data_IF_096599129516
#
_entry.id   IF_096599129516
#
_cell.length_a   1.000
_cell.length_b   1.000
_cell.length_c   1.000
_cell.angle_alpha   90.00
_cell.angle_beta   90.00
_cell.angle_gamma   90.00
#
_symmetry.space_group_name_H-M   'P 1'
#
loop_
_entity.id
_entity.type
_entity.pdbx_description
1 polymer ?
#
# COMPACT_ATOMS: atom_id res chain seq x y z
N UNK A 1 10.86 23.85 -24.28
CA UNK A 1 11.57 22.77 -24.85
C UNK A 1 11.22 21.81 -22.89
N UNK A 2 11.22 22.47 -21.76
CA UNK A 2 11.10 21.83 -20.99
C UNK A 2 9.80 21.13 -20.02
N UNK A 3 8.54 22.34 -20.42
CA UNK A 3 7.51 21.71 -20.29
C UNK A 3 6.09 20.42 -20.50
N UNK A 4 6.91 19.78 -21.83
CA UNK A 4 6.44 18.85 -21.58
C UNK A 4 6.67 17.49 -21.29
N UNK A 5 7.89 17.51 -21.20
CA UNK A 5 9.11 16.45 -20.43
C UNK A 5 9.04 16.42 -18.83
N UNK A 6 8.27 17.51 -17.79
CA UNK A 6 7.88 17.20 -16.78
C UNK A 6 6.44 16.78 -16.44
N UNK A 7 5.40 17.13 -17.34
CA UNK A 7 4.25 16.37 -17.06
C UNK A 7 4.07 14.93 -18.02
N UNK A 8 5.26 14.57 -18.79
CA UNK A 8 4.96 13.37 -18.50
C UNK A 8 5.68 12.43 -17.27
N UNK A 9 6.50 12.74 -17.34
CA UNK A 9 7.22 12.26 -15.55
C UNK A 9 5.75 11.98 -14.63
N UNK A 10 5.22 12.96 -14.29
CA UNK A 10 4.37 13.18 -13.39
C UNK A 10 3.52 12.34 -13.82
N UNK A 11 2.91 12.43 -15.02
CA UNK A 11 1.57 11.20 -15.58
C UNK A 11 2.07 9.92 -15.35
N UNK A 12 3.45 9.61 -15.17
CA UNK A 12 4.44 8.39 -15.19
C UNK A 12 4.32 8.00 -13.87
N UNK A 13 4.32 8.93 -12.71
CA UNK A 13 3.98 8.89 -11.71
C UNK A 13 2.80 8.88 -11.11
N UNK A 14 1.72 9.36 -11.45
CA UNK A 14 -0.21 8.89 -11.55
C UNK A 14 -0.53 7.88 -12.19
N UNK A 15 0.60 7.06 -12.94
CA UNK A 15 -0.12 6.19 -13.52
C UNK A 15 0.53 4.97 -12.87
N UNK A 16 1.95 5.22 -12.33
CA UNK A 16 2.27 4.24 -11.76
C UNK A 16 1.63 3.99 -10.11
N UNK A 17 0.95 4.83 -9.31
CA UNK A 17 0.24 4.86 -8.17
C UNK A 17 -0.90 4.27 -8.26
N UNK A 18 -1.64 4.29 -9.82
CA UNK A 18 -2.91 3.85 -10.17
C UNK A 18 -2.70 2.20 -10.59
N UNK A 19 -1.64 1.59 -11.27
CA UNK A 19 -1.43 0.36 -11.22
C UNK A 19 -1.02 -0.20 -10.15
N UNK A 20 -0.42 0.17 -8.96
CA UNK A 20 -0.20 -0.31 -7.70
C UNK A 20 -1.09 -0.57 -7.19
N UNK A 21 -2.87 0.59 -7.03
CA UNK A 21 -3.45 0.56 -6.54
C UNK A 21 -4.36 -0.40 -7.34
N UNK A 22 -4.13 0.03 -8.64
CA UNK A 22 -4.94 -1.95 -9.27
C UNK A 22 -4.35 -3.25 -8.75
N UNK A 23 -3.36 -3.19 -8.86
CA UNK A 23 -2.81 -4.84 -8.39
C UNK A 23 -3.31 -4.91 -7.04
N UNK A 24 -3.09 -4.06 -6.07
CA UNK A 24 -2.98 -4.28 -4.80
C UNK A 24 -4.78 -4.74 -4.24
N UNK A 25 -5.58 -4.47 -5.26
CA UNK A 25 -7.11 -4.29 -5.23
C UNK A 25 -7.05 -5.98 -6.17
N UNK A 26 -6.23 -6.55 -6.91
CA UNK A 26 -6.28 -8.05 -7.70
C UNK A 26 -5.89 -8.82 -6.47
N UNK A 27 -5.10 -8.45 -5.51
CA UNK A 27 -4.57 -9.63 -4.68
C UNK A 27 -5.81 -9.67 -3.76
N UNK A 28 -5.72 -11.24 -3.54
CA UNK A 28 -7.50 -12.04 -2.98
C UNK A 28 -6.91 -11.55 -1.38
N UNK A 29 -5.91 -12.24 -0.97
CA UNK A 29 -5.18 -12.12 0.38
C UNK A 29 -4.80 -11.06 0.87
N UNK A 30 -4.94 -9.85 0.04
CA UNK A 30 -4.93 -8.51 0.96
C UNK A 30 -6.33 -8.28 1.03
N UNK A 31 -7.23 -7.83 -0.01
CA UNK A 31 -8.76 -7.71 0.15
C UNK A 31 -9.28 -8.71 1.06
N UNK A 32 -8.74 -9.68 2.00
CA UNK A 32 -9.34 -10.42 2.50
C UNK A 32 -8.77 -9.81 4.08
N UNK A 33 -7.63 -9.60 4.40
CA UNK A 33 -6.65 -9.22 5.43
C UNK A 33 -7.75 -7.29 5.67
N UNK A 34 -7.56 -7.03 4.50
CA UNK A 34 -8.30 -5.80 4.73
C UNK A 34 -10.17 -5.79 4.84
N UNK A 35 -10.76 -6.57 4.80
CA UNK A 35 -12.21 -6.89 4.40
C UNK A 35 -12.37 -7.65 5.69
N UNK A 36 -11.79 -8.45 6.25
CA UNK A 36 -12.49 -9.37 7.33
C UNK A 36 -11.73 -8.84 8.74
N UNK A 37 -12.01 -8.19 9.75
CA UNK A 37 -11.19 -8.36 10.51
C UNK A 37 -11.05 -9.42 11.92
N UNK A 38 -11.37 -10.52 11.47
CA UNK A 38 -11.63 -11.66 12.39
C UNK A 38 -10.08 -12.38 12.35
N UNK A 39 -9.46 -13.54 13.08
CA UNK A 39 -8.21 -14.23 13.04
C UNK A 39 -8.54 -15.09 11.69
N UNK A 40 -9.99 -15.71 11.55
CA UNK A 40 -10.27 -16.71 10.15
C UNK A 40 -10.38 -15.79 8.83
N UNK A 41 -9.70 -14.84 8.84
CA UNK A 41 -10.10 -13.60 7.65
C UNK A 41 -9.32 -14.34 6.22
N UNK A 42 -8.69 -15.46 6.20
CA UNK A 42 -7.93 -15.84 5.24
C UNK A 42 -8.49 -17.31 4.59
N UNK A 43 -10.31 -17.68 5.60
CA UNK A 43 -9.90 -18.94 5.52
C UNK A 43 -11.89 -18.44 5.04
N UNK A 44 -12.10 -16.89 4.90
CA UNK A 44 -13.64 -16.52 4.71
C UNK A 44 -13.82 -16.19 2.94
N UNK A 45 -15.07 -16.02 2.87
CA UNK A 45 -15.25 -15.94 1.26
C UNK A 45 -14.24 -14.56 0.16
N UNK A 46 -14.28 -14.98 -0.78
CA UNK A 46 -13.40 -13.68 -1.77
C UNK A 46 -14.77 -12.45 -1.48
N UNK A 47 -13.64 -11.18 -1.39
CA UNK A 47 -14.11 -10.10 -1.42
C UNK A 47 -14.96 -9.17 -2.43
N UNK A 48 -16.18 -8.98 -3.17
CA UNK A 48 -16.87 -9.23 -3.83
C UNK A 48 -16.51 -7.84 -4.99
N UNK A 49 -16.40 -7.23 -6.15
CA UNK A 49 -15.71 -5.88 -6.41
C UNK A 49 -16.68 -4.66 -5.86
N UNK A 50 -18.05 -5.29 -5.16
CA UNK A 50 -18.61 -3.82 -4.51
C UNK A 50 -18.70 -3.74 -3.38
N UNK A 51 -17.93 -4.69 -2.36
CA UNK A 51 -16.81 -4.40 -1.42
C UNK A 51 -15.77 -3.85 -1.54
N UNK A 52 -14.74 -4.38 -2.23
CA UNK A 52 -13.30 -3.91 -2.62
C UNK A 52 -13.58 -2.37 -3.42
N UNK A 53 -14.89 -1.77 -4.02
CA UNK A 53 -14.60 -0.54 -4.79
C UNK A 53 -15.07 0.41 -3.19
N UNK A 54 -15.83 -0.31 -1.87
CA UNK A 54 -15.58 0.41 -0.64
C UNK A 54 -14.42 0.80 0.18
N UNK A 55 -13.56 -0.54 0.00
CA UNK A 55 -12.06 0.18 0.76
C UNK A 55 -10.90 0.61 0.28
N UNK A 56 -11.53 1.53 -1.55
CA UNK A 56 -11.21 2.59 -1.75
C UNK A 56 -11.04 3.81 -1.72
N UNK A 57 -10.36 4.55 -1.12
CA UNK A 57 -9.93 5.84 -0.11
C UNK A 57 -10.91 6.98 -1.63
N UNK A 58 -11.60 7.60 -1.34
CA UNK A 58 -12.19 8.53 -2.23
C UNK A 58 -12.37 9.68 -1.57
N UNK A 59 -11.96 9.99 -0.54
CA UNK A 59 -12.26 11.44 0.26
C UNK A 59 -12.89 11.53 1.06
N UNK A 60 -14.05 11.90 1.49
CA UNK A 60 -14.59 11.28 2.44
C UNK A 60 -15.62 10.46 2.44
N UNK A 61 -15.27 9.58 3.56
CA UNK A 61 -15.96 8.31 3.70
C UNK A 61 -17.00 8.60 4.86
N UNK A 62 -18.27 8.95 4.91
CA UNK A 62 -18.99 8.58 6.08
C UNK A 62 -19.25 7.56 6.87
N UNK A 63 -18.98 6.51 6.28
CA UNK A 63 -19.23 5.14 6.91
C UNK A 63 -17.71 4.21 7.37
N UNK A 64 -16.59 5.23 7.38
CA UNK A 64 -15.58 4.57 7.41
C UNK A 64 -14.94 3.12 7.08
N UNK A 65 -15.38 2.77 5.69
CA UNK A 65 -15.17 1.88 5.42
C UNK A 65 -13.62 1.66 4.12
N UNK A 66 -12.97 3.16 3.83
CA UNK A 66 -11.69 2.64 3.38
C UNK A 66 -11.14 2.63 3.94
N UNK A 67 -9.73 1.44 3.19
CA UNK A 67 -8.80 0.86 4.18
C UNK A 67 -7.42 0.99 3.44
N UNK A 68 -7.66 1.17 1.92
CA UNK A 68 -6.65 1.63 0.89
C UNK A 68 -6.32 3.09 0.61
N UNK A 69 -5.07 3.60 0.73
CA UNK A 69 -4.58 4.79 0.81
C UNK A 69 -3.78 5.08 0.05
N UNK A 70 -3.83 6.24 -0.56
CA UNK A 70 -2.58 6.74 -1.58
C UNK A 70 -1.83 8.62 -0.32
N UNK A 71 -1.91 8.23 0.27
CA UNK A 71 -1.24 9.27 1.80
C UNK A 71 -0.91 8.47 3.00
N UNK A 72 0.12 9.09 3.89
CA UNK A 72 0.77 8.22 4.91
C UNK A 72 -0.17 8.56 5.53
N UNK A 73 -0.37 7.40 6.91
CA UNK A 73 -0.82 7.59 7.95
C UNK A 73 -0.48 8.72 8.74
N UNK A 74 -1.76 9.53 9.09
CA UNK A 74 -1.89 10.83 10.03
C UNK A 74 -2.94 10.32 11.37
N UNK A 75 -1.95 10.57 13.08
CA UNK A 75 -2.69 10.09 14.22
C UNK A 75 -4.13 10.38 14.56
N UNK A 76 -4.64 11.56 13.75
CA UNK A 76 -6.06 12.07 14.50
C UNK A 76 -7.18 11.78 14.03
N UNK A 77 -6.98 10.53 13.01
CA UNK A 77 -8.58 10.40 12.42
C UNK A 77 -9.11 9.33 12.27
N UNK A 78 -8.12 8.03 13.27
CA UNK A 78 -8.90 6.39 13.81
C UNK A 78 -8.71 6.59 14.92
N UNK A 79 -9.94 6.02 15.18
CA UNK A 79 -10.34 5.32 16.60
C UNK A 79 -11.22 3.67 16.24
N UNK A 80 -11.73 3.17 15.16
CA UNK A 80 -12.07 2.48 15.32
C UNK A 80 -11.13 1.08 14.61
N UNK A 81 -11.70 -0.10 15.55
CA UNK A 81 -10.21 -0.93 14.67
C UNK A 81 -10.36 -1.54 13.81
N UNK A 82 -9.01 -1.42 12.44
CA UNK A 82 -9.18 -1.86 11.47
C UNK A 82 -7.63 -2.21 10.97
N UNK A 83 -7.54 -2.12 9.64
CA UNK A 83 -6.69 -2.86 9.35
C UNK A 83 -6.52 -2.01 7.98
N UNK A 84 -5.54 -1.30 7.39
CA UNK A 84 -5.26 -0.41 6.28
C UNK A 84 -4.32 -0.63 5.34
N UNK A 85 -3.96 -0.54 4.76
CA UNK A 85 -2.61 -0.47 3.42
C UNK A 85 -2.77 1.06 3.25
N UNK A 86 -1.33 1.27 3.60
CA UNK A 86 -1.27 3.48 2.77
C UNK A 86 -0.16 3.23 1.68
N UNK A 87 -0.15 3.73 0.71
CA UNK A 87 1.21 4.35 -0.62
C UNK A 87 1.13 5.09 -0.81
N UNK A 88 2.52 5.62 -0.85
CA UNK A 88 2.77 7.47 -1.27
C UNK A 88 4.11 7.18 -1.79
N UNK A 89 4.38 8.66 -2.31
CA UNK A 89 5.82 8.62 -2.95
C UNK A 89 6.33 9.84 -1.61
N UNK A 90 7.07 9.73 -0.68
CA UNK A 90 7.53 10.23 -0.11
C UNK A 90 8.62 11.70 -0.39
N UNK A 91 9.71 11.27 -1.62
CA UNK A 91 10.59 11.84 -2.31
C UNK A 91 10.73 11.17 -3.50
N UNK A 92 10.92 12.26 -4.60
CA UNK A 92 10.94 11.40 -6.16
C UNK A 92 12.40 12.85 -6.48
N UNK A 93 13.79 12.45 -6.46
CA UNK A 93 14.23 12.90 -7.59
C UNK A 93 14.58 12.44 -8.58
N UNK A 94 14.83 14.00 -9.07
CA UNK A 94 15.09 13.77 -10.79
C UNK A 94 16.57 13.65 -11.00
N UNK A 95 17.51 12.56 -11.65
CA UNK A 95 19.02 12.10 -11.43
C UNK A 95 19.04 13.27 -12.80
N UNK A 96 18.20 13.07 -13.80
CA UNK A 96 18.64 13.76 -15.12
C UNK A 96 16.76 13.96 -15.72
N UNK A 97 17.04 14.54 -17.13
CA UNK A 97 15.86 14.93 -17.70
C UNK A 97 15.21 13.77 -18.00
N UNK A 98 15.26 12.21 -17.78
CA UNK A 98 14.85 11.31 -18.53
C UNK A 98 14.80 9.75 -17.04
N UNK A 99 15.53 10.07 -16.28
CA UNK A 99 15.45 8.79 -15.32
C UNK A 99 15.26 9.93 -14.14
N UNK A 100 14.26 9.42 -13.40
CA UNK A 100 13.30 9.26 -12.49
C UNK A 100 13.73 8.39 -11.40
N UNK A 101 14.28 8.42 -10.24
CA UNK A 101 14.16 7.39 -8.94
C UNK A 101 13.50 8.00 -8.41
N UNK A 102 12.21 7.06 -7.97
CA UNK A 102 10.99 6.78 -6.91
C UNK A 102 10.81 5.85 -6.23
N UNK A 103 10.83 6.64 -4.72
CA UNK A 103 10.57 5.76 -3.99
C UNK A 103 9.29 5.73 -3.68
N UNK A 104 8.72 4.44 -3.00
CA UNK A 104 7.43 4.14 -2.95
C UNK A 104 7.40 3.54 -1.49
N UNK A 105 7.01 4.12 -0.26
CA UNK A 105 6.68 3.86 1.01
C UNK A 105 5.25 3.24 0.67
N UNK A 106 5.62 1.55 1.46
CA UNK A 106 4.59 0.80 1.91
C UNK A 106 4.40 1.24 3.77
N UNK A 107 3.38 1.40 3.94
CA UNK A 107 2.51 1.34 5.38
C UNK A 107 1.44 0.24 5.90
N UNK A 108 1.78 -0.41 6.48
CA UNK A 108 0.66 -1.65 6.89
C UNK A 108 0.09 -1.18 8.25
N UNK A 109 -1.23 -0.69 8.46
CA UNK A 109 -1.34 0.07 9.26
C UNK A 109 -2.55 -0.95 10.40
N UNK A 110 -2.24 -1.01 10.93
CA UNK A 110 -3.43 -2.25 11.85
C UNK A 110 -3.36 -2.16 13.31
N UNK A 111 -4.80 -2.21 14.27
CA UNK A 111 -5.41 -1.87 14.83
C UNK A 111 -4.68 -3.30 15.80
N UNK A 112 -3.71 -3.09 16.82
CA UNK A 112 -2.88 -4.00 18.32
C UNK A 112 -4.39 -5.17 18.46
N UNK A 113 -5.20 -5.29 18.45
CA UNK A 113 -6.40 -6.23 18.49
C UNK A 113 -6.79 -6.67 16.82
N UNK A 114 -5.93 -6.43 16.37
CA UNK A 114 -6.48 -7.55 14.94
C UNK A 114 -5.01 -8.14 14.22
N UNK A 115 -4.20 -8.09 15.05
CA UNK A 115 -2.68 -8.74 14.68
C UNK A 115 -3.06 -10.35 14.39
N UNK A 116 -3.12 -11.13 14.82
CA UNK A 116 -3.23 -12.70 14.86
C UNK A 116 -4.11 -13.09 13.86
N UNK A 117 -3.59 -13.96 12.95
CA UNK A 117 -4.39 -14.66 12.33
C UNK A 117 -4.68 -16.78 12.73
N UNK A 118 -5.90 -16.95 11.89
CA UNK A 118 -5.35 -18.68 12.60
C UNK A 118 -4.07 -19.46 12.03
N UNK A 119 -4.11 -20.24 12.65
CA UNK A 119 -2.84 -20.93 12.14
C UNK A 119 -1.46 -20.40 12.97
N UNK A 120 -1.52 -19.70 13.64
CA UNK A 120 -0.47 -18.31 14.23
C UNK A 120 -0.02 -17.54 13.07
N UNK A 121 -0.42 -17.45 12.20
CA UNK A 121 0.07 -16.34 11.27
C UNK A 121 -0.11 -15.03 11.58
N UNK A 122 0.84 -14.15 11.69
CA UNK A 122 0.59 -12.85 11.74
C UNK A 122 -0.01 -11.65 10.69
N UNK A 123 -0.78 -11.22 10.49
CA UNK A 123 -1.47 -10.71 10.12
C UNK A 123 -0.61 -9.49 8.94
N UNK A 124 0.39 -8.56 9.70
CA UNK A 124 0.72 -7.90 8.80
C UNK A 124 1.89 -8.55 8.32
N UNK A 125 2.59 -9.16 8.39
CA UNK A 125 3.95 -10.08 7.84
C UNK A 125 2.66 -10.96 6.57
N UNK A 126 1.49 -11.04 6.79
CA UNK A 126 1.07 -11.64 5.81
C UNK A 126 1.24 -10.81 4.75
N UNK A 127 0.72 -9.51 5.21
CA UNK A 127 0.44 -8.82 4.14
C UNK A 127 1.44 -7.87 3.34
N UNK A 128 2.80 -8.01 4.56
CA UNK A 128 4.13 -7.65 3.98
C UNK A 128 4.34 -8.30 2.98
N UNK A 129 4.19 -10.19 2.85
CA UNK A 129 4.97 -10.99 1.96
C UNK A 129 4.03 -10.74 0.98
N UNK A 130 2.75 -10.72 0.78
CA UNK A 130 1.95 -10.71 -0.77
C UNK A 130 2.20 -9.60 -1.39
N UNK A 131 2.55 -8.00 -0.83
CA UNK A 131 2.97 -6.93 -1.44
C UNK A 131 4.32 -6.75 -2.00
N UNK A 132 5.18 -7.64 -1.27
CA UNK A 132 6.53 -8.40 -1.88
C UNK A 132 6.29 -8.64 -3.00
N UNK A 133 5.77 -10.02 -3.09
CA UNK A 133 5.23 -10.66 -4.32
C UNK A 133 4.71 -10.28 -5.45
N UNK A 134 3.86 -9.11 -4.99
CA UNK A 134 3.43 -8.86 -6.41
C UNK A 134 4.12 -7.58 -6.88
N UNK A 135 4.85 -6.87 -6.29
CA UNK A 135 5.63 -6.10 -6.65
C UNK A 135 7.16 -5.86 -6.37
N UNK A 136 7.52 -6.42 -5.44
CA UNK A 136 9.21 -6.53 -5.78
C UNK A 136 10.01 -7.27 -7.41
N UNK A 137 10.35 -6.59 -8.04
CA UNK A 137 10.95 -7.10 -9.28
C UNK A 137 10.13 -7.13 -10.44
N UNK A 138 9.26 -6.31 -10.16
CA UNK A 138 8.04 -5.76 -11.25
C UNK A 138 7.95 -4.78 -11.53
N UNK A 139 8.65 -4.43 -12.83
CA UNK A 139 7.66 -3.20 -13.70
C UNK A 139 6.32 -2.50 -13.51
N UNK A 140 5.96 -2.13 -13.45
CA UNK A 140 4.48 -1.39 -13.15
C UNK A 140 3.96 -0.09 -14.07
N UNK A 141 4.94 0.75 -14.52
CA UNK A 141 4.77 1.68 -15.72
C UNK A 141 5.84 2.15 -16.36
N UNK A 142 7.00 1.64 -16.63
CA UNK A 142 7.51 1.34 -17.87
C UNK A 142 8.69 3.34 -16.50
N UNK A 143 8.73 2.86 -15.66
CA UNK A 143 9.62 4.17 -14.73
C UNK A 143 11.18 3.09 -14.03
N UNK A 144 11.05 1.95 -14.48
CA UNK A 144 11.54 0.66 -14.07
C UNK A 144 11.31 0.03 -12.84
N UNK A 145 12.27 -0.99 -12.44
CA UNK A 145 11.54 -2.08 -12.44
C UNK A 145 11.83 -1.92 -10.02
N UNK A 146 10.63 -2.05 -9.48
CA UNK A 146 10.64 -1.67 -8.32
C UNK A 146 11.57 -2.99 -7.59
N UNK A 147 12.00 -2.78 -6.22
CA UNK A 147 13.04 -3.44 -5.43
C UNK A 147 12.70 -2.64 -4.15
N UNK A 148 12.96 -3.97 -3.38
CA UNK A 148 13.02 -3.76 -1.85
C UNK A 148 14.38 -2.64 -1.78
N UNK A 149 14.28 -1.77 -0.92
CA UNK A 149 15.69 -0.76 -0.73
C UNK A 149 15.72 -0.17 0.66
N UNK A 150 15.09 -0.92 1.41
CA UNK A 150 14.75 -0.51 2.77
C UNK A 150 14.92 -2.15 3.73
N UNK A 151 15.22 -1.80 4.74
CA UNK A 151 14.45 -2.70 5.89
C UNK A 151 13.18 -2.60 6.31
N UNK A 152 12.39 -3.66 6.32
CA UNK A 152 11.02 -4.13 6.60
C UNK A 152 10.84 -3.85 8.50
N UNK A 153 10.25 -2.26 8.44
CA UNK A 153 10.70 -1.52 9.83
C UNK A 153 9.08 -1.93 10.69
N UNK A 154 9.29 -2.16 11.80
CA UNK A 154 8.17 -2.16 12.75
C UNK A 154 7.64 -0.29 12.93
N UNK A 155 6.23 -0.37 12.71
CA UNK A 155 6.27 1.20 13.30
C UNK A 155 4.94 0.82 14.23
N UNK A 156 4.94 1.76 15.18
CA UNK A 156 4.15 2.38 16.55
C UNK A 156 3.22 3.82 16.06
N UNK A 157 2.34 3.45 15.55
CA UNK A 157 1.85 4.72 14.95
C UNK A 157 1.24 5.60 16.31
N UNK A 158 0.66 4.66 17.18
CA UNK A 158 0.13 4.94 18.38
C UNK A 158 -0.24 4.33 19.18
N UNK A 159 -0.90 4.44 20.49
CA UNK A 159 -1.25 3.15 21.36
C UNK A 159 -2.08 2.41 20.96
N UNK A 160 -2.77 2.75 19.90
CA UNK A 160 -3.90 1.70 19.27
C UNK A 160 -3.14 0.76 17.94
N UNK A 161 -2.64 1.42 17.29
CA UNK A 161 -2.09 0.84 15.93
C UNK A 161 -0.91 0.62 16.14
N UNK A 162 -0.03 -0.48 14.90
CA UNK A 162 1.06 -0.64 14.57
C UNK A 162 1.03 -1.30 13.44
N UNK A 163 2.30 -1.59 13.38
CA UNK A 163 2.63 -2.57 11.99
C UNK A 163 4.23 -2.54 11.14
N UNK A 164 3.65 -2.37 9.70
CA UNK A 164 5.00 -2.07 9.16
C UNK A 164 4.72 -1.35 8.00
N UNK A 165 6.44 -0.66 7.94
CA UNK A 165 6.45 0.52 7.02
C UNK A 165 7.57 -0.40 6.08
N UNK A 166 8.12 -0.14 4.91
CA UNK A 166 9.18 -0.48 4.14
C UNK A 166 9.06 0.41 2.57
N UNK A 167 10.03 0.86 2.03
CA UNK A 167 10.32 0.96 0.76
C UNK A 167 10.53 0.36 -0.59
N UNK A 168 10.14 0.68 -1.86
CA UNK A 168 10.50 -0.01 -3.29
C UNK A 168 10.54 1.08 -4.09
N UNK A 169 11.74 0.90 -4.21
CA UNK A 169 12.55 1.88 -4.93
C UNK A 169 12.60 1.37 -6.78
N UNK A 170 12.08 2.72 -7.69
CA UNK A 170 12.73 2.31 -8.77
C UNK A 170 13.92 2.36 -8.78
N UNK A 171 14.69 1.37 -9.57
CA UNK A 171 16.31 1.66 -10.48
C UNK A 171 15.91 1.26 -11.77
N UNK A 172 16.32 2.22 -11.68
CA UNK A 172 16.90 2.56 -13.69
C UNK A 172 18.56 1.63 -14.13
N UNK A 173 17.55 0.59 -15.13
CA UNK A 173 18.81 -0.31 -15.57
C UNK A 173 19.56 0.05 -16.19
#
# INVERSE_FOLDING_TARGET
>A
MSINNELIKLDGIQKLLSNIGNKIIENKTLMRCLQYDSADALSLPEVTMSQIKNLVGKGTDPNNEQKIFKMPFYDNVVSDPRTEIRFFIPIFEPNNIYLTSVDICFQIVIHNAKWDLDENYIKPLVMVNEILKDFNGQDLGGIGVLQLTSSIKVANWNSSFSGYFFYLSTRSV
#
